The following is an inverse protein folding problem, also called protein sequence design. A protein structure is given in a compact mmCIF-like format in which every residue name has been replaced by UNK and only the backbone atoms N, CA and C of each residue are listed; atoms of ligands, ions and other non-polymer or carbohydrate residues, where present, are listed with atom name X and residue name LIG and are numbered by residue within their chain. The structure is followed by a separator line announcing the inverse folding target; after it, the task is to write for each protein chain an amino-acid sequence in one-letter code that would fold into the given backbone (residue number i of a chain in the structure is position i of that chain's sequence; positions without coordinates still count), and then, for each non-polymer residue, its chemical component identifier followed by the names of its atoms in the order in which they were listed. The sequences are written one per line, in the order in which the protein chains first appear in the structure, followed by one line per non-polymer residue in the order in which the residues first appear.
data_IF_329478363256
#
_entry.id   IF_329478363256
#
_cell.length_a   1.000
_cell.length_b   1.000
_cell.length_c   1.000
_cell.angle_alpha   90.00
_cell.angle_beta   90.00
_cell.angle_gamma   90.00
#
_symmetry.space_group_name_H-M   'P 1'
#
loop_
_entity.id
_entity.type
_entity.pdbx_description
1 polymer ?
#
# COMPACT_ATOMS: atom_id res chain seq x y z
N UNK A 1 -10.46 9.10 -10.42
CA UNK A 1 -11.36 8.01 -10.71
C UNK A 1 -10.59 7.01 -11.17
N UNK A 2 -10.69 5.07 -10.48
CA UNK A 2 -10.52 4.30 -10.86
C UNK A 2 -10.64 3.81 -12.23
N UNK A 3 -9.10 3.37 -12.88
CA UNK A 3 -9.30 3.03 -14.17
C UNK A 3 -8.52 1.62 -14.22
N UNK A 4 -9.86 0.82 -14.73
CA UNK A 4 -9.70 -0.83 -14.51
C UNK A 4 -8.36 -0.95 -16.03
N UNK A 5 -7.96 -0.08 -16.87
CA UNK A 5 -7.42 -0.50 -17.91
C UNK A 5 -5.94 -0.17 -17.45
N UNK A 6 -5.82 1.16 -16.37
CA UNK A 6 -5.16 1.62 -16.50
C UNK A 6 -3.23 1.07 -16.21
N UNK A 7 -3.60 -0.10 -15.94
CA UNK A 7 -2.35 -0.95 -15.61
C UNK A 7 -1.75 -1.66 -16.78
N UNK A 8 -1.82 -1.17 -18.06
CA UNK A 8 -1.21 -1.24 -19.58
C UNK A 8 0.15 -1.69 -19.39
N UNK A 9 0.22 -2.29 -20.78
CA UNK A 9 1.66 -2.72 -21.30
C UNK A 9 2.69 -1.59 -21.55
N UNK A 10 2.51 -0.75 -21.03
CA UNK A 10 3.08 0.86 -21.10
C UNK A 10 4.09 0.80 -19.54
N UNK A 11 2.95 1.06 -18.75
CA UNK A 11 3.08 1.06 -17.28
C UNK A 11 4.17 -0.19 -17.01
N UNK A 12 3.58 -1.10 -17.62
CA UNK A 12 4.41 -2.29 -17.27
C UNK A 12 5.80 -3.14 -17.63
N UNK A 13 6.28 -2.50 -19.20
CA UNK A 13 7.17 -2.10 -19.36
C UNK A 13 8.26 -1.43 -18.82
N UNK A 14 7.53 -0.11 -18.38
CA UNK A 14 8.54 0.74 -17.79
C UNK A 14 9.08 0.53 -16.35
N UNK A 15 7.88 -0.28 -15.42
CA UNK A 15 8.46 -0.88 -14.14
C UNK A 15 9.73 -1.83 -14.23
N UNK A 16 9.33 -2.46 -15.27
CA UNK A 16 10.46 -3.72 -16.05
C UNK A 16 11.90 -3.16 -16.27
N UNK A 17 12.06 -2.04 -16.76
CA UNK A 17 13.21 -1.18 -16.65
C UNK A 17 14.37 -0.88 -15.73
N UNK A 18 13.12 -0.42 -14.52
CA UNK A 18 14.03 -0.25 -12.92
C UNK A 18 13.43 -1.07 -12.24
N UNK A 19 12.87 -2.30 -12.09
CA UNK A 19 12.24 -3.23 -10.81
C UNK A 19 12.38 -4.66 -11.71
N UNK A 20 12.83 -5.66 -10.72
CA UNK A 20 13.11 -7.01 -10.89
C UNK A 20 11.13 -7.41 -10.38
N UNK A 21 10.76 -8.32 -10.65
CA UNK A 21 9.19 -8.98 -11.34
C UNK A 21 9.13 -9.03 -9.35
N UNK A 22 9.93 -9.39 -8.30
CA UNK A 22 9.59 -9.55 -7.10
C UNK A 22 9.66 -8.44 -6.70
N UNK A 23 10.41 -7.16 -6.65
CA UNK A 23 9.82 -5.53 -6.30
C UNK A 23 9.01 -5.25 -7.02
N UNK A 24 8.42 -5.45 -8.31
CA UNK A 24 7.07 -5.43 -8.31
C UNK A 24 6.07 -5.61 -7.79
N UNK A 25 6.23 -7.07 -7.93
CA UNK A 25 5.12 -7.95 -6.54
C UNK A 25 5.24 -7.11 -4.95
N UNK A 26 5.92 -6.49 -4.24
CA UNK A 26 6.15 -5.94 -3.47
C UNK A 26 5.50 -4.48 -3.71
N UNK A 27 5.97 -3.99 -4.86
CA UNK A 27 5.35 -2.46 -4.88
C UNK A 27 3.61 -2.50 -4.60
N UNK A 28 3.60 -3.68 -5.86
CA UNK A 28 1.88 -3.78 -5.84
C UNK A 28 1.57 -3.86 -3.91
N UNK A 29 1.99 -4.76 -3.39
CA UNK A 29 1.67 -5.18 -2.11
C UNK A 29 1.60 -4.00 -1.45
N UNK A 30 2.37 -3.09 -1.30
CA UNK A 30 2.56 -1.65 -0.77
C UNK A 30 1.34 -0.70 -1.24
N UNK A 31 1.08 -0.81 -2.40
CA UNK A 31 -0.05 0.26 -3.01
C UNK A 31 -1.50 -0.77 -2.57
N UNK A 32 -1.50 -2.02 -2.78
CA UNK A 32 -2.67 -2.54 -1.96
C UNK A 32 -3.33 -1.99 -0.43
N UNK A 33 -2.08 -2.16 0.16
CA UNK A 33 -2.15 -1.92 1.82
C UNK A 33 -2.74 -0.91 2.26
N UNK A 34 -1.83 0.48 1.46
CA UNK A 34 -1.79 1.81 1.65
C UNK A 34 -3.58 2.27 1.22
N UNK A 35 -3.62 1.76 0.13
CA UNK A 35 -4.87 2.41 -0.65
C UNK A 35 -6.10 1.62 0.28
N UNK A 36 -6.17 0.45 0.49
CA UNK A 36 -6.76 -0.17 1.85
C UNK A 36 -6.92 0.72 3.34
N UNK A 37 -6.06 0.65 3.72
CA UNK A 37 -5.96 1.92 4.78
C UNK A 37 -6.63 3.45 4.61
N UNK A 38 -6.73 3.82 3.66
CA UNK A 38 -7.29 5.29 3.38
C UNK A 38 -8.52 4.99 3.00
N UNK A 39 -9.23 3.43 2.67
CA UNK A 39 -10.45 3.76 2.16
C UNK A 39 -11.32 3.29 3.74
N UNK A 40 -10.55 2.71 5.06
CA UNK A 40 -11.06 2.39 6.28
C UNK A 40 -10.98 3.62 6.89
N UNK A 41 -10.36 4.69 6.89
CA UNK A 41 -10.37 5.72 7.31
C UNK A 41 -11.71 6.34 6.69
N UNK A 42 -11.58 6.31 5.66
CA UNK A 42 -13.13 7.28 4.81
C UNK A 42 -14.14 6.78 5.39
N UNK A 43 -14.29 5.54 5.33
CA UNK A 43 -15.64 4.52 5.59
C UNK A 43 -15.85 4.79 7.48
N UNK A 44 -14.65 4.56 8.13
CA UNK A 44 -15.26 4.78 9.32
C UNK A 44 -15.55 6.19 10.06
N UNK A 45 -15.16 7.54 9.11
CA UNK A 45 -15.13 8.78 9.48
C UNK A 45 -14.28 9.45 10.21
N UNK A 46 -12.83 8.43 10.64
CA UNK A 46 -12.08 9.10 11.56
C UNK A 46 -11.62 10.06 11.36
N UNK A 47 -11.47 10.61 12.29
CA UNK A 47 -10.79 12.22 12.57
C UNK A 47 -9.40 12.29 12.93
N UNK A 48 -8.86 13.05 12.47
CA UNK A 48 -6.85 13.45 12.82
C UNK A 48 -7.08 13.14 14.10
N UNK A 49 -5.69 11.96 14.25
CA UNK A 49 -5.62 11.53 15.72
C UNK A 49 -6.64 10.81 16.23
N UNK A 50 -7.61 10.12 15.43
CA UNK A 50 -8.41 9.34 16.56
C UNK A 50 -7.88 7.77 16.58
N UNK A 51 -6.93 7.44 15.71
CA UNK A 51 -6.64 6.03 15.72
C UNK A 51 -4.72 6.84 16.11
N UNK A 52 -4.21 5.29 16.82
CA UNK A 52 -2.80 5.44 17.39
C UNK A 52 -1.98 5.92 15.68
N UNK A 53 -1.22 6.65 15.78
CA UNK A 53 0.17 7.00 15.13
C UNK A 53 0.85 5.50 15.06
N UNK A 54 0.94 5.01 15.64
CA UNK A 54 1.66 3.88 15.71
C UNK A 54 1.29 2.09 15.25
N UNK A 55 1.15 2.05 13.71
CA UNK A 55 0.19 0.67 13.84
C UNK A 55 1.63 -0.30 14.27
N UNK A 56 0.82 -1.36 15.29
CA UNK A 56 1.72 -2.82 15.68
C UNK A 56 1.35 -3.94 14.98
N UNK A 57 0.80 -3.61 14.05
CA UNK A 57 -0.24 -4.48 12.82
C UNK A 57 0.87 -4.19 11.57
N UNK A 58 0.86 -5.60 11.33
CA UNK A 58 2.21 -5.83 10.45
C UNK A 58 3.88 -5.62 10.50
N UNK A 59 4.35 -5.51 11.64
CA UNK A 59 5.44 -5.77 12.07
C UNK A 59 6.36 -6.81 12.47
N UNK A 60 7.29 -7.49 12.04
CA UNK A 60 7.95 -8.47 12.52
C UNK A 60 8.15 -8.29 13.92
N UNK A 61 7.77 -9.81 14.87
CA UNK A 61 7.78 -9.57 16.03
C UNK A 61 9.02 -9.26 16.96
N UNK A 62 9.88 -8.57 16.29
CA UNK A 62 10.97 -8.36 17.13
C UNK A 62 10.93 -6.62 16.98
N UNK A 63 10.21 -6.24 16.06
CA UNK A 63 9.92 -4.46 15.59
C UNK A 63 9.12 -4.47 16.18
N UNK A 64 7.86 -4.67 17.45
CA UNK A 64 6.45 -4.47 18.04
C UNK A 64 6.61 -4.11 19.63
N UNK A 65 8.29 -4.43 19.28
CA UNK A 65 8.44 -4.02 21.50
C UNK A 65 9.39 -3.12 21.51
N UNK A 66 8.84 -1.74 21.40
CA UNK A 66 9.59 -0.37 21.97
C UNK A 66 8.84 0.00 22.57
#
# INVERSE_FOLDING_TARGET
MWDPEGADQRVWSGLREHLTDAQIVELGSFIAVTYGQQRVIKTWAVGHGELPAEPRAGLAPEKAKS
#
